data_IF_683551339655
#
_entry.id   IF_683551339655
#
_cell.length_a   1.000
_cell.length_b   1.000
_cell.length_c   1.000
_cell.angle_alpha   90.00
_cell.angle_beta   90.00
_cell.angle_gamma   90.00
#
_symmetry.space_group_name_H-M   'P 1'
#
loop_
_entity.id
_entity.type
_entity.pdbx_description
1 polymer ?
#
# COMPACT_ATOMS: atom_id res chain seq x y z
N UNK A 1 8.37 0.87 -7.14
CA UNK A 1 8.49 0.00 -6.17
C UNK A 1 9.34 -0.41 -5.20
N UNK A 2 9.27 -0.59 -4.19
CA UNK A 2 10.54 -0.98 -3.02
C UNK A 2 9.58 -1.39 -1.65
N UNK A 3 10.35 -2.49 -1.11
CA UNK A 3 10.02 -3.22 -0.33
C UNK A 3 11.10 -3.04 0.79
N UNK A 4 10.48 -3.07 2.03
CA UNK A 4 11.36 -3.27 3.34
C UNK A 4 10.59 -3.16 4.66
N UNK A 5 11.34 -3.08 5.77
CA UNK A 5 10.27 -3.20 6.93
C UNK A 5 10.43 -1.63 7.35
N UNK A 6 9.60 -1.30 7.94
CA UNK A 6 9.46 0.55 8.80
C UNK A 6 10.71 0.76 9.58
N UNK A 7 11.12 0.12 9.94
CA UNK A 7 12.53 0.19 11.73
C UNK A 7 13.53 0.42 10.03
N UNK A 8 13.29 0.46 9.14
CA UNK A 8 14.24 0.46 8.17
C UNK A 8 14.41 1.54 7.50
N UNK A 9 13.65 2.22 7.30
CA UNK A 9 12.90 3.67 6.41
C UNK A 9 13.42 5.04 6.35
N UNK A 10 14.38 5.28 7.47
CA UNK A 10 15.36 6.21 7.50
C UNK A 10 16.64 5.84 6.31
N UNK A 11 16.57 4.69 6.18
CA UNK A 11 18.09 4.15 4.99
C UNK A 11 17.23 4.63 3.81
N UNK A 12 16.08 5.08 3.03
CA UNK A 12 15.49 5.61 2.26
C UNK A 12 14.97 6.67 2.17
N UNK A 13 15.59 7.71 2.89
CA UNK A 13 15.17 8.88 3.02
C UNK A 13 15.44 9.78 1.96
N UNK A 14 16.04 9.44 1.03
CA UNK A 14 15.82 10.32 -1.13
C UNK A 14 14.66 10.45 -1.38
N UNK A 15 13.58 9.46 -0.82
CA UNK A 15 12.02 10.16 -1.04
C UNK A 15 11.94 11.43 -0.84
N UNK A 16 10.81 12.35 -1.16
CA UNK A 16 10.33 13.16 -0.65
C UNK A 16 9.62 13.69 0.36
N UNK A 17 9.45 14.97 0.85
CA UNK A 17 9.02 15.40 2.29
C UNK A 17 7.65 14.79 2.50
N UNK A 18 6.73 13.87 1.74
CA UNK A 18 5.57 13.58 1.67
C UNK A 18 5.66 12.07 2.51
N UNK A 19 6.58 11.55 2.21
CA UNK A 19 7.28 9.92 2.10
C UNK A 19 7.94 9.68 3.72
N UNK A 20 8.59 11.22 3.66
CA UNK A 20 8.76 11.08 5.11
C UNK A 20 7.93 11.87 6.03
N UNK A 21 7.12 12.31 5.89
CA UNK A 21 5.93 12.71 6.79
C UNK A 21 5.15 11.33 7.01
N UNK A 22 4.77 10.22 5.84
CA UNK A 22 3.92 9.12 6.52
C UNK A 22 4.89 8.22 7.16
N UNK A 23 6.38 8.23 6.74
CA UNK A 23 7.34 7.47 7.57
C UNK A 23 7.41 7.54 9.01
N UNK A 24 7.22 8.87 9.22
CA UNK A 24 7.41 9.91 10.53
C UNK A 24 5.94 9.16 11.72
N UNK A 25 5.09 9.32 10.73
CA UNK A 25 3.63 9.29 11.28
C UNK A 25 3.69 7.52 11.60
N UNK A 26 3.81 6.80 10.73
CA UNK A 26 4.14 5.58 10.76
C UNK A 26 4.57 4.90 12.16
N UNK A 27 5.81 5.69 12.73
CA UNK A 27 6.97 4.97 13.15
C UNK A 27 6.52 5.64 14.60
N UNK A 28 5.67 6.36 14.25
CA UNK A 28 5.49 7.89 16.07
C UNK A 28 4.05 7.31 16.84
N UNK A 29 3.21 6.49 15.72
CA UNK A 29 1.63 5.79 16.02
C UNK A 29 1.63 4.23 16.32
N UNK A 30 1.30 3.87 17.71
CA UNK A 30 0.68 2.62 18.26
C UNK A 30 0.14 1.87 17.42
N UNK A 31 0.50 1.42 16.11
CA UNK A 31 -0.44 1.58 14.96
C UNK A 31 -1.81 0.04 15.33
N UNK A 32 -1.41 -0.63 16.29
CA UNK A 32 -2.10 -1.81 16.79
C UNK A 32 -3.45 -0.96 17.34
N UNK A 33 -3.16 -0.25 18.01
CA UNK A 33 -4.18 1.00 18.92
C UNK A 33 -5.18 1.93 17.59
N UNK A 34 -4.71 1.64 16.46
CA UNK A 34 -5.38 2.60 15.68
C UNK A 34 -7.15 1.99 15.41
N UNK A 35 -8.04 2.64 15.74
CA UNK A 35 -9.06 2.35 15.23
C UNK A 35 -9.41 2.49 13.39
N UNK A 36 -9.92 1.19 12.84
CA UNK A 36 -9.92 1.75 11.23
C UNK A 36 -10.79 3.08 10.79
N UNK A 37 -10.32 3.83 9.73
CA UNK A 37 -10.56 5.05 9.32
C UNK A 37 -9.52 5.82 8.79
N UNK A 38 -10.08 6.86 8.34
CA UNK A 38 -9.42 7.81 7.60
C UNK A 38 -8.16 8.87 8.62
N UNK A 39 -6.57 8.64 8.77
CA UNK A 39 -5.97 9.92 9.65
C UNK A 39 -5.22 10.60 8.50
N UNK A 40 -5.25 12.01 8.73
CA UNK A 40 -4.60 13.20 8.41
C UNK A 40 -3.79 13.12 8.75
N UNK A 41 -2.32 13.69 7.79
CA UNK A 41 -1.02 13.28 8.17
C UNK A 41 -0.45 14.88 7.53
N UNK A 42 -0.89 15.11 6.32
CA UNK A 42 -0.68 16.26 5.52
C UNK A 42 -1.51 16.98 4.92
N UNK A 43 -2.67 16.87 5.41
CA UNK A 43 -3.63 17.73 4.50
C UNK A 43 -4.24 16.51 3.35
N UNK A 44 -5.09 16.68 2.49
CA UNK A 44 -5.20 16.17 1.61
C UNK A 44 -4.00 15.33 0.40
N UNK A 45 -2.80 16.17 1.52
CA UNK A 45 -1.58 15.24 0.01
C UNK A 45 -1.13 13.96 1.06
N UNK A 46 -1.34 13.98 2.32
CA UNK A 46 -0.69 12.67 2.91
C UNK A 46 -1.46 12.57 4.15
N UNK A 47 -2.43 11.04 3.46
CA UNK A 47 -3.05 10.38 4.74
C UNK A 47 -2.76 8.83 4.86
N UNK A 48 -3.29 8.51 6.06
CA UNK A 48 -3.38 6.95 6.10
C UNK A 48 -5.29 6.48 5.77
N UNK A 49 -5.28 5.20 5.48
CA UNK A 49 -6.42 4.32 5.88
C UNK A 49 -6.15 3.18 6.68
N UNK A 50 -6.77 3.40 7.76
CA UNK A 50 -6.58 1.96 8.63
C UNK A 50 -7.75 1.21 8.35
N UNK A 51 -7.40 -0.29 7.77
CA UNK A 51 -8.60 -1.22 7.70
C UNK A 51 -7.88 -2.17 8.48
N UNK A 52 -9.27 -3.12 8.45
CA UNK A 52 -9.17 -4.52 9.13
C UNK A 52 -9.66 -5.19 8.36
N UNK A 53 -8.99 -6.99 7.94
CA UNK A 53 -10.22 -7.58 6.81
C UNK A 53 -9.60 -8.62 6.92
N UNK A 54 -10.17 -9.36 6.33
CA UNK A 54 -9.70 -11.12 6.10
C UNK A 54 -9.04 -10.86 4.56
N UNK A 55 -7.75 -11.87 4.57
CA UNK A 55 -7.12 -11.85 2.88
C UNK A 55 -8.00 -12.76 2.08
N UNK A 56 -8.12 -12.54 1.01
CA UNK A 56 -9.25 -13.91 -0.07
C UNK A 56 -8.01 -14.35 -0.58
N UNK A 57 -8.02 -15.41 -1.27
CA UNK A 57 -7.86 -16.30 -2.48
C UNK A 57 -7.31 -15.24 -3.60
N UNK A 58 -6.02 -15.52 -4.07
CA UNK A 58 -5.90 -14.27 -5.10
C UNK A 58 -6.77 -14.51 -6.72
N UNK A 59 -7.57 -15.85 -6.72
CA UNK A 59 -8.48 -15.69 -7.82
C UNK A 59 -9.57 -14.90 -7.52
N UNK A 60 -10.04 -14.33 -6.49
CA UNK A 60 -11.08 -13.33 -5.94
C UNK A 60 -10.44 -12.03 -5.52
N UNK A 61 -9.27 -11.87 -6.11
CA UNK A 61 -8.40 -10.38 -6.08
C UNK A 61 -8.36 -9.68 -7.62
N UNK A 62 -8.48 -8.58 -7.29
CA UNK A 62 -7.54 -7.98 -8.46
C UNK A 62 -6.69 -7.48 -8.46
N UNK A 63 -6.06 -6.60 -9.71
CA UNK A 63 -4.53 -5.82 -9.05
C UNK A 63 -5.08 -4.56 -9.44
N UNK A 64 -4.48 -3.63 -8.74
CA UNK A 64 -5.17 -2.01 -9.11
C UNK A 64 -3.39 -1.14 -9.32
N UNK A 65 -3.73 -0.30 -9.38
CA UNK A 65 -3.05 0.72 -9.48
C UNK A 65 -3.79 2.58 -9.62
N UNK A 66 -2.75 3.51 -9.09
CA UNK A 66 -3.30 4.60 -8.99
C UNK A 66 -2.25 5.68 -10.07
N UNK A 67 -3.49 6.76 -10.49
CA UNK A 67 -2.25 7.66 -10.89
C UNK A 67 -2.02 9.04 -10.27
N UNK A 68 -2.38 9.26 -9.07
CA UNK A 68 -2.18 10.47 -8.44
C UNK A 68 -1.47 10.03 -6.75
N UNK A 69 -1.81 9.42 -6.50
CA UNK A 69 -0.72 8.39 -5.31
C UNK A 69 -0.01 7.50 -5.43
N UNK A 70 0.57 7.44 -4.82
CA UNK A 70 1.97 5.96 -4.43
C UNK A 70 1.01 5.79 -2.59
N UNK A 71 1.06 4.38 -2.87
CA UNK A 71 0.48 3.93 -1.37
C UNK A 71 1.44 3.03 -0.72
N UNK A 72 1.79 3.34 0.31
CA UNK A 72 2.61 2.65 1.74
C UNK A 72 1.35 1.58 1.98
N UNK A 73 1.31 0.66 1.84
CA UNK A 73 0.63 -0.59 2.37
C UNK A 73 1.79 -1.13 3.78
N UNK A 74 1.04 -0.63 4.51
CA UNK A 74 2.23 -1.40 5.80
C UNK A 74 1.50 -2.51 6.68
N UNK A 75 1.65 -3.24 6.44
CA UNK A 75 1.38 -4.51 7.64
C UNK A 75 1.36 -4.40 9.04
N UNK A 76 0.31 -4.49 9.91
CA UNK A 76 0.57 -4.03 11.07
C UNK A 76 0.12 -5.18 11.89
N UNK A 77 -0.78 -6.22 11.22
CA UNK A 77 -1.07 -7.45 12.09
C UNK A 77 -1.01 -8.69 11.37
N UNK A 78 -1.25 -9.88 11.64
CA UNK A 78 -1.37 -11.19 10.40
C UNK A 78 -0.40 -11.41 9.64
N UNK A 79 -0.39 -11.98 8.06
CA UNK A 79 0.17 -11.84 6.97
C UNK A 79 -0.65 -12.14 5.66
N UNK A 80 0.03 -11.47 5.22
CA UNK A 80 -0.42 -10.88 3.69
C UNK A 80 0.61 -11.31 2.65
N UNK A 81 -0.45 -12.07 1.66
CA UNK A 81 0.76 -12.30 0.07
C UNK A 81 0.25 -10.72 -0.62
N UNK A 82 1.13 -10.16 -1.36
CA UNK A 82 0.65 -9.01 -2.29
C UNK A 82 1.17 -9.44 -3.31
N UNK A 83 0.33 -9.36 -4.41
CA UNK A 83 0.88 -9.94 -5.70
C UNK A 83 1.13 -8.18 -6.63
N UNK A 84 2.49 -8.39 -7.57
CA UNK A 84 3.02 -7.53 -8.29
C UNK A 84 2.90 -7.61 -9.48
N UNK A 85 3.25 -6.73 -10.48
CA UNK A 85 3.53 -7.06 -11.70
C UNK A 85 3.49 -5.46 -12.58
N UNK A 86 4.40 -5.24 -13.55
CA UNK A 86 4.17 -3.88 -14.08
C UNK A 86 2.75 -3.72 -14.58
N UNK A 87 2.60 -2.14 -14.57
CA UNK A 87 0.92 -1.73 -15.28
C UNK A 87 0.91 -1.73 -16.49
N UNK A 88 2.31 -1.95 -17.37
CA UNK A 88 1.95 -2.13 -18.89
C UNK A 88 1.83 -3.74 -19.81
N UNK A 89 0.18 -3.21 -20.35
CA UNK A 89 -0.01 -4.62 -21.12
C UNK A 89 -1.12 -5.16 -20.52
N UNK A 90 -1.40 -4.76 -19.33
CA UNK A 90 -2.26 -5.03 -18.38
C UNK A 90 -3.67 -4.40 -18.87
N UNK A 91 -5.03 -5.51 -18.73
CA UNK A 91 -6.54 -5.56 -19.10
C UNK A 91 -7.24 -4.79 -17.79
N UNK A 92 -7.28 -3.69 -18.22
CA UNK A 92 -7.86 -2.62 -17.19
C UNK A 92 -9.54 -3.44 -17.52
N UNK A 93 -10.11 -3.99 -15.79
CA UNK A 93 -11.40 -4.61 -15.79
C UNK A 93 -12.16 -3.16 -15.31
N UNK A 94 -12.20 -2.54 -14.72
CA UNK A 94 -13.33 -1.72 -14.24
C UNK A 94 -11.83 0.17 -13.40
N UNK A 95 -12.84 1.11 -13.94
CA UNK A 95 -11.62 2.16 -13.60
C UNK A 95 -12.79 3.20 -12.88
N UNK A 96 -12.04 3.93 -11.98
CA UNK A 96 -13.23 4.67 -11.03
C UNK A 96 -12.33 5.64 -10.55
N UNK A 97 -12.10 6.96 -11.12
CA UNK A 97 -11.33 8.23 -11.48
C UNK A 97 -11.55 9.04 -10.48
N UNK A 98 -12.61 8.84 -9.44
CA UNK A 98 -12.70 9.89 -8.92
C UNK A 98 -12.40 9.56 -7.41
N UNK A 99 -12.23 8.13 -6.87
CA UNK A 99 -10.94 7.18 -5.94
C UNK A 99 -9.38 7.08 -6.31
N UNK A 100 -9.04 7.31 -7.92
CA UNK A 100 -7.80 6.98 -8.19
C UNK A 100 -7.41 5.72 -8.11
N UNK A 101 -8.54 4.89 -8.58
CA UNK A 101 -8.00 3.31 -8.83
C UNK A 101 -8.31 3.20 -10.20
N UNK A 102 -7.93 2.43 -10.51
CA UNK A 102 -8.05 1.65 -12.02
C UNK A 102 -7.88 0.17 -11.50
N UNK A 103 -8.72 -0.59 -11.83
CA UNK A 103 -8.68 -2.23 -11.86
C UNK A 103 -8.45 -2.83 -12.61
N UNK A 104 -6.91 -3.99 -12.60
CA UNK A 104 -6.86 -4.96 -13.93
C UNK A 104 -7.25 -6.61 -13.39
N UNK A 105 -7.67 -6.72 -15.06
CA UNK A 105 -7.66 -8.39 -14.97
C UNK A 105 -6.73 -8.90 -14.27
N UNK A 106 -6.54 -10.32 -13.40
CA UNK A 106 -5.26 -11.05 -13.14
C UNK A 106 -4.45 -11.56 -14.09
N UNK A 107 -2.85 -10.32 -14.08
CA UNK A 107 -1.95 -11.12 -15.31
C UNK A 107 -1.95 -12.81 -15.28
N UNK A 108 -1.29 -13.44 -15.77
CA UNK A 108 -0.76 -14.30 -15.74
C UNK A 108 0.16 -14.54 -15.16
N UNK A 109 1.23 -13.74 -15.64
CA UNK A 109 2.92 -13.66 -14.87
C UNK A 109 2.76 -12.43 -13.99
N UNK A 110 3.06 -12.54 -12.67
CA UNK A 110 3.40 -11.61 -11.61
C UNK A 110 4.01 -12.18 -10.73
N UNK A 111 4.68 -11.13 -9.81
CA UNK A 111 5.90 -11.45 -8.88
C UNK A 111 4.64 -11.33 -7.92
N UNK A 112 5.15 -11.39 -6.34
CA UNK A 112 4.71 -11.66 -5.27
C UNK A 112 5.87 -10.94 -4.03
N UNK A 113 5.28 -10.53 -3.07
CA UNK A 113 5.66 -10.73 -1.47
C UNK A 113 4.95 -11.10 -0.57
N UNK A 114 5.92 -11.48 0.52
CA UNK A 114 4.94 -11.80 1.72
C UNK A 114 5.23 -10.26 2.52
N UNK A 115 4.22 -10.22 3.82
CA UNK A 115 4.38 -9.07 4.16
C UNK A 115 4.10 -9.77 5.58
N UNK A 116 4.96 -9.23 6.54
CA UNK A 116 4.43 -9.51 8.14
C UNK A 116 4.34 -8.26 9.00
N UNK A 117 4.32 -8.48 10.34
CA UNK A 117 4.03 -6.78 10.80
C UNK A 117 5.55 -6.08 10.45
N UNK A 118 5.07 -4.89 10.55
CA UNK A 118 5.79 -4.19 10.41
C UNK A 118 6.83 -3.81 9.12
N UNK A 119 6.47 -4.66 8.02
CA UNK A 119 6.66 -4.70 6.45
C UNK A 119 5.50 -3.69 6.55
N UNK A 120 6.52 -2.87 4.92
CA UNK A 120 5.74 -2.22 3.81
C UNK A 120 6.33 -2.49 2.84
N UNK A 121 5.28 -2.06 1.72
CA UNK A 121 5.79 -1.89 -0.09
C UNK A 121 5.12 -0.36 0.02
N UNK A 122 6.17 0.01 -0.98
CA UNK A 122 5.69 1.24 -1.94
C UNK A 122 5.19 0.39 -3.43
N UNK A 123 3.92 1.01 -3.90
CA UNK A 123 3.62 1.11 -4.98
C UNK A 123 3.06 1.73 -5.53
#
# INVERSE_FOLDING_TARGET
>A
MFFTNIKLAEKYNYLNEKFLAAYEWLRNNDLKALEPGKYEIMGDNVFANVHEYNTLPVEEKKFEAHDKFFDIQCLVDGVEFFGLCNREGLIVSEARPENDIVLYEKPEVYGHVILYPGDFIVV
#
